data_IF_914420549711
#
_entry.id   IF_914420549711
#
_cell.length_a   1.000
_cell.length_b   1.000
_cell.length_c   1.000
_cell.angle_alpha   90.00
_cell.angle_beta   90.00
_cell.angle_gamma   90.00
#
_symmetry.space_group_name_H-M   'P 1'
#
loop_
_entity.id
_entity.type
_entity.pdbx_description
1 polymer ?
#
# COMPACT_ATOMS: atom_id res chain seq x y z
N UNK A 1 -14.68 2.50 13.54
CA UNK A 1 -13.36 2.87 14.01
C UNK A 1 -12.82 3.15 14.98
N UNK A 2 -11.33 2.46 15.49
CA UNK A 2 -11.46 1.92 16.76
C UNK A 2 -9.88 2.40 17.24
N UNK A 3 -9.95 3.25 18.41
CA UNK A 3 -8.52 3.85 18.90
C UNK A 3 -7.78 3.07 19.90
N UNK A 4 -6.52 2.49 20.00
CA UNK A 4 -6.03 2.73 21.11
C UNK A 4 -4.64 2.94 21.52
N UNK A 5 -5.08 4.28 22.61
CA UNK A 5 -4.07 4.93 23.16
C UNK A 5 -3.10 4.53 24.35
N UNK A 6 -1.91 4.28 24.16
CA UNK A 6 -1.23 3.98 25.19
C UNK A 6 0.08 5.93 25.68
N UNK A 7 -0.37 5.67 26.87
CA UNK A 7 -0.15 7.17 27.47
C UNK A 7 1.37 6.58 28.49
N UNK A 8 2.24 7.86 28.53
CA UNK A 8 3.11 7.75 30.03
C UNK A 8 2.67 8.61 30.87
N UNK A 9 2.03 7.85 31.59
CA UNK A 9 1.62 8.44 33.31
C UNK A 9 2.90 8.87 34.56
N UNK A 10 3.20 10.07 33.71
CA UNK A 10 4.29 10.67 35.22
C UNK A 10 3.03 11.91 36.10
N UNK A 11 3.05 11.59 36.86
CA UNK A 11 2.83 12.39 38.33
C UNK A 11 3.25 13.65 38.48
N UNK A 12 3.26 14.57 37.75
CA UNK A 12 3.78 15.92 37.65
C UNK A 12 2.57 17.44 38.36
N UNK A 13 2.93 17.86 38.98
CA UNK A 13 2.08 18.97 39.30
C UNK A 13 2.53 20.62 38.69
N UNK A 14 1.52 20.74 38.29
CA UNK A 14 0.47 22.44 37.94
C UNK A 14 2.20 23.07 37.39
N UNK A 15 3.23 22.64 36.47
CA UNK A 15 3.82 23.50 35.49
C UNK A 15 2.92 23.42 34.37
N UNK A 16 3.18 24.70 33.43
CA UNK A 16 3.08 24.23 31.56
C UNK A 16 2.91 22.95 31.53
N UNK A 17 2.05 22.21 30.98
CA UNK A 17 2.76 20.45 30.54
C UNK A 17 3.23 20.71 29.04
N UNK A 18 4.48 20.08 29.37
CA UNK A 18 4.93 19.88 27.34
C UNK A 18 4.36 19.29 27.38
N UNK A 19 3.04 19.41 25.61
CA UNK A 19 2.64 18.19 25.45
C UNK A 19 3.60 17.59 24.25
N UNK A 20 3.13 16.21 25.06
CA UNK A 20 4.02 14.78 24.00
C UNK A 20 3.41 14.88 22.98
N UNK A 21 4.69 14.88 21.80
CA UNK A 21 4.60 13.95 20.71
C UNK A 21 3.62 12.87 20.54
N UNK A 22 2.56 13.05 19.21
CA UNK A 22 2.03 11.59 19.02
C UNK A 22 2.21 11.13 18.22
N UNK A 23 2.40 9.94 18.18
CA UNK A 23 3.13 8.89 16.77
C UNK A 23 1.74 7.89 16.82
N UNK A 24 0.97 8.29 15.34
CA UNK A 24 0.53 7.20 14.88
C UNK A 24 0.23 6.24 13.93
N UNK A 25 0.21 4.79 14.49
CA UNK A 25 0.42 3.54 14.03
C UNK A 25 -0.79 2.83 13.08
N UNK A 26 -0.38 2.93 11.67
CA UNK A 26 -1.14 2.22 10.69
C UNK A 26 -0.57 0.91 10.24
N UNK A 27 -1.09 0.08 11.02
CA UNK A 27 -0.77 -1.57 10.70
C UNK A 27 -0.73 -1.65 9.33
N UNK A 28 0.00 -2.79 9.07
CA UNK A 28 -0.12 -3.44 7.57
C UNK A 28 -0.03 -5.13 7.72
N UNK A 29 0.55 -5.43 6.71
CA UNK A 29 1.02 -6.99 6.02
C UNK A 29 -0.02 -7.11 5.10
N UNK A 30 -1.39 -6.94 5.09
CA UNK A 30 -1.99 -7.12 4.00
C UNK A 30 -3.61 -6.38 4.16
N UNK A 31 -4.42 -5.55 3.32
CA UNK A 31 -5.48 -4.93 3.47
C UNK A 31 -6.83 -5.54 3.34
N UNK A 32 -6.71 -6.93 3.76
CA UNK A 32 -7.84 -7.76 4.13
C UNK A 32 -7.97 -7.91 5.73
N UNK A 33 -6.73 -8.18 6.27
CA UNK A 33 -6.41 -9.15 7.67
C UNK A 33 -5.47 -8.26 8.60
N UNK A 34 -5.15 -8.44 9.67
CA UNK A 34 -4.47 -7.66 10.62
C UNK A 34 -5.73 -6.76 11.63
N UNK A 35 -5.03 -6.10 12.52
CA UNK A 35 -5.60 -5.19 13.37
C UNK A 35 -4.36 -4.08 14.16
N UNK A 36 -4.97 -3.03 14.33
CA UNK A 36 -3.95 -2.11 15.21
C UNK A 36 -3.40 -3.02 16.75
N UNK A 37 -4.47 -3.96 17.20
CA UNK A 37 -4.33 -4.37 18.66
C UNK A 37 -2.92 -5.51 18.91
N UNK A 38 -2.97 -5.98 18.17
CA UNK A 38 -1.65 -6.60 18.27
C UNK A 38 -0.08 -5.89 18.67
N UNK A 39 -0.31 -4.50 18.04
CA UNK A 39 0.86 -3.92 18.54
C UNK A 39 0.73 -3.26 19.88
N UNK A 40 1.27 -3.26 20.99
CA UNK A 40 1.37 -3.02 22.14
C UNK A 40 2.52 -1.58 21.99
N UNK A 41 2.25 -0.02 22.27
CA UNK A 41 2.85 1.19 22.00
C UNK A 41 3.39 1.40 23.90
N UNK A 42 2.66 0.00 24.86
CA UNK A 42 3.36 1.08 25.74
C UNK A 42 4.93 1.14 25.85
N UNK A 43 5.55 0.27 25.93
CA UNK A 43 6.90 0.27 25.99
C UNK A 43 7.44 1.55 24.92
N UNK A 44 7.18 1.96 24.10
CA UNK A 44 7.35 2.76 22.69
C UNK A 44 7.19 4.21 23.97
N UNK A 45 5.91 4.53 24.38
CA UNK A 45 5.29 5.44 24.97
C UNK A 45 6.13 5.83 26.04
N UNK A 46 6.42 5.15 26.90
CA UNK A 46 7.44 5.02 28.19
C UNK A 46 8.51 5.58 27.86
N UNK A 47 9.06 4.90 27.09
CA UNK A 47 10.70 4.91 26.71
C UNK A 47 10.82 6.37 25.67
N UNK A 48 10.19 6.90 24.94
CA UNK A 48 9.97 7.49 23.94
C UNK A 48 9.36 9.00 24.44
N UNK A 49 9.00 8.87 25.52
CA UNK A 49 7.84 10.02 26.34
C UNK A 49 7.11 10.53 25.19
N UNK A 50 5.91 10.18 24.99
CA UNK A 50 5.06 10.11 23.28
C UNK A 50 4.18 9.66 23.49
N UNK A 51 3.01 9.71 23.11
CA UNK A 51 1.57 9.11 23.10
C UNK A 51 2.05 8.17 21.38
N UNK A 52 1.58 7.33 21.75
CA UNK A 52 1.32 5.76 20.95
C UNK A 52 0.07 5.66 20.26
N UNK A 53 -0.61 5.65 19.71
CA UNK A 53 -1.69 5.64 19.16
C UNK A 53 -1.63 4.55 18.13
N UNK A 54 -2.23 3.20 17.83
CA UNK A 54 -3.09 2.20 17.11
C UNK A 54 -4.72 2.67 16.51
N UNK A 55 -4.25 2.19 15.49
CA UNK A 55 -5.60 2.34 14.59
C UNK A 55 -6.61 1.13 13.60
N UNK A 56 -7.40 0.94 14.02
CA UNK A 56 -8.18 0.36 13.26
C UNK A 56 -8.73 0.70 12.47
N UNK A 57 -8.79 0.32 10.95
CA UNK A 57 -9.96 1.12 10.08
C UNK A 57 -10.47 -0.65 9.03
N UNK A 58 -10.94 0.03 8.60
CA UNK A 58 -11.97 -1.43 7.33
C UNK A 58 -10.97 -2.16 6.60
N UNK A 59 -11.13 -3.67 6.31
CA UNK A 59 -10.64 -3.92 5.54
C UNK A 59 -11.57 -4.70 4.24
N UNK A 60 -10.21 -5.47 3.40
CA UNK A 60 -10.88 -6.16 2.74
C UNK A 60 -12.12 -5.56 1.98
N UNK A 61 -13.44 -6.73 1.34
CA UNK A 61 -14.48 -5.83 1.06
C UNK A 61 -15.04 -4.76 1.32
N UNK A 62 -15.08 -4.64 2.99
CA UNK A 62 -15.58 -3.30 3.36
C UNK A 62 -14.45 -2.02 3.52
N UNK A 63 -13.47 -2.70 3.40
CA UNK A 63 -12.76 -1.21 3.33
C UNK A 63 -12.58 -1.10 1.91
N UNK A 64 -12.48 -1.67 0.92
CA UNK A 64 -11.97 -0.92 -0.34
C UNK A 64 -12.58 -1.93 -1.44
N UNK A 65 -13.77 -2.32 -1.45
CA UNK A 65 -14.64 -2.46 -2.35
C UNK A 65 -14.80 -1.42 -3.29
N UNK A 66 -14.50 -1.77 -4.59
CA UNK A 66 -14.82 -0.55 -5.79
C UNK A 66 -15.30 -0.78 -7.14
N UNK A 67 -16.82 -0.16 -6.42
CA UNK A 67 -17.66 -0.65 -7.77
C UNK A 67 -17.65 0.38 -9.30
N UNK A 68 -16.65 0.83 -9.19
CA UNK A 68 -16.69 2.10 -10.32
C UNK A 68 -16.31 1.50 -11.43
N UNK A 69 -16.91 1.84 -12.50
CA UNK A 69 -16.93 1.24 -13.70
C UNK A 69 -15.88 2.33 -14.80
N UNK A 70 -16.55 3.46 -14.27
CA UNK A 70 -15.85 4.81 -15.06
C UNK A 70 -14.42 4.98 -13.76
N UNK A 71 -13.29 5.18 -14.34
CA UNK A 71 -12.25 5.81 -13.47
C UNK A 71 -12.19 7.47 -13.34
N UNK A 72 -13.24 8.17 -14.23
CA UNK A 72 -13.26 9.75 -13.84
C UNK A 72 -14.56 9.89 -12.97
N UNK A 73 -14.93 8.60 -12.51
CA UNK A 73 -16.28 8.58 -11.43
C UNK A 73 -15.57 9.19 -9.85
N UNK A 74 -15.80 9.72 -9.32
CA UNK A 74 -16.08 10.49 -8.61
C UNK A 74 -16.67 9.83 -7.37
N UNK A 75 -16.50 8.69 -7.35
CA UNK A 75 -17.70 7.92 -6.01
C UNK A 75 -16.62 7.16 -5.28
N UNK A 76 -16.16 7.50 -3.63
CA UNK A 76 -15.87 6.63 -2.36
C UNK A 76 -15.90 5.47 -2.90
N UNK A 77 -14.70 4.70 -2.76
CA UNK A 77 -14.44 3.68 -2.67
C UNK A 77 -13.40 3.26 -1.32
N UNK A 78 -12.21 4.07 -1.19
CA UNK A 78 -10.90 3.82 -0.30
C UNK A 78 -11.30 4.30 1.01
N UNK A 79 -12.68 3.17 1.03
CA UNK A 79 -13.20 3.63 3.02
C UNK A 79 -12.26 2.90 4.06
N UNK A 80 -11.20 2.16 3.81
CA UNK A 80 -9.93 1.60 4.76
C UNK A 80 -9.94 3.10 5.07
N UNK A 81 -8.75 3.90 3.84
CA UNK A 81 -8.38 4.98 3.74
C UNK A 81 -8.85 6.94 4.52
N UNK A 82 -10.48 6.25 4.60
CA UNK A 82 -11.12 7.40 4.97
C UNK A 82 -11.30 6.93 6.17
N UNK A 83 -11.16 6.12 7.10
CA UNK A 83 -11.32 5.42 8.28
C UNK A 83 -9.86 6.32 9.19
N UNK A 84 -8.66 6.28 8.25
CA UNK A 84 -7.41 6.56 8.75
C UNK A 84 -7.84 8.21 8.64
N UNK A 85 -7.87 8.82 7.65
CA UNK A 85 -8.15 9.89 7.76
C UNK A 85 -9.35 10.27 8.87
N UNK A 86 -10.51 9.93 9.10
CA UNK A 86 -11.01 10.41 10.36
C UNK A 86 -10.37 10.01 11.84
N UNK A 87 -9.96 8.76 11.59
CA UNK A 87 -8.93 8.75 12.68
C UNK A 87 -7.83 10.26 12.89
N UNK A 88 -7.75 10.14 12.11
CA UNK A 88 -6.55 11.83 12.41
C UNK A 88 -7.59 12.80 12.46
N UNK A 89 -8.33 13.31 12.43
CA UNK A 89 -9.50 14.14 12.55
C UNK A 89 -10.01 14.20 14.17
N UNK A 90 -10.20 12.76 14.40
CA UNK A 90 -10.49 12.44 15.69
C UNK A 90 -9.54 13.00 16.84
N UNK A 91 -7.87 12.53 16.18
CA UNK A 91 -6.61 13.06 17.23
C UNK A 91 -6.73 14.57 17.00
N UNK A 92 -6.34 15.41 15.70
CA UNK A 92 -6.13 16.43 15.87
C UNK A 92 -7.62 16.94 17.23
N UNK A 93 -8.55 16.96 16.83
CA UNK A 93 -9.67 17.80 17.90
C UNK A 93 -9.48 17.04 19.63
N UNK A 94 -9.10 15.57 19.79
CA UNK A 94 -9.00 15.35 21.28
C UNK A 94 -7.53 15.06 21.88
N UNK A 95 -6.83 14.51 20.94
CA UNK A 95 -5.29 14.15 21.68
C UNK A 95 -4.68 14.76 22.79
N UNK A 96 -5.14 16.79 22.78
CA UNK A 96 -4.85 17.24 23.95
C UNK A 96 -5.16 16.87 25.32
N UNK A 97 -6.02 16.20 25.49
CA UNK A 97 -7.55 16.02 26.48
C UNK A 97 -6.42 14.55 27.23
N UNK A 98 -5.59 13.79 26.49
CA UNK A 98 -4.67 13.16 26.69
C UNK A 98 -3.53 13.40 26.83
N UNK A 99 -2.92 14.84 26.87
CA UNK A 99 -1.59 15.50 27.13
C UNK A 99 -0.48 15.30 25.94
N UNK A 100 -1.22 15.14 24.40
CA UNK A 100 -0.56 14.88 23.20
C UNK A 100 -0.36 16.47 22.07
N UNK A 101 0.48 16.73 21.84
CA UNK A 101 0.04 18.08 20.89
C UNK A 101 -0.24 17.94 19.43
N UNK A 102 -1.42 18.34 19.30
CA UNK A 102 -2.08 17.97 17.82
C UNK A 102 -0.76 18.75 17.02
N UNK A 103 0.15 19.30 17.00
CA UNK A 103 0.97 20.43 16.05
C UNK A 103 2.24 19.49 15.94
N UNK A 104 2.25 18.14 16.93
CA UNK A 104 3.21 17.54 16.44
C UNK A 104 3.22 16.10 16.51
N UNK A 105 2.10 15.62 15.28
CA UNK A 105 1.97 13.98 15.01
C UNK A 105 2.56 13.48 14.23
N UNK A 106 2.75 12.37 14.39
CA UNK A 106 3.88 11.59 13.40
C UNK A 106 2.87 10.56 12.55
N UNK A 107 2.64 10.38 11.28
CA UNK A 107 2.07 9.22 10.60
C UNK A 107 3.16 8.16 10.51
N UNK A 108 2.62 7.03 11.25
CA UNK A 108 3.60 5.81 10.53
C UNK A 108 2.96 4.57 10.20
N UNK A 109 3.63 3.94 8.91
CA UNK A 109 3.18 2.35 8.73
C UNK A 109 3.96 1.90 7.87
N UNK A 110 3.60 0.62 8.74
CA UNK A 110 4.32 -0.74 7.55
C UNK A 110 3.91 -1.50 6.81
N UNK A 111 4.72 -1.99 6.02
CA UNK A 111 4.20 -2.71 4.86
C UNK A 111 2.56 -2.02 4.14
N UNK A 112 2.03 -2.19 3.89
CA UNK A 112 0.57 -1.79 2.89
C UNK A 112 0.00 -0.88 4.37
N UNK A 113 0.41 -0.61 5.33
CA UNK A 113 -0.01 0.81 6.04
C UNK A 113 0.66 1.49 5.47
N UNK A 114 2.39 1.56 5.41
CA UNK A 114 2.88 2.33 4.61
C UNK A 114 2.64 3.25 3.26
N UNK A 115 2.21 1.89 2.53
CA UNK A 115 1.53 2.57 1.02
C UNK A 115 0.10 3.37 1.14
N UNK A 116 -0.55 3.22 2.50
CA UNK A 116 -1.76 3.69 3.21
C UNK A 116 -0.94 5.17 3.70
N UNK A 117 0.16 5.35 4.35
CA UNK A 117 1.12 6.81 4.90
C UNK A 117 1.17 7.45 3.57
N UNK A 118 1.71 7.15 2.19
CA UNK A 118 2.37 7.34 1.01
C UNK A 118 1.22 8.03 0.32
N UNK A 119 -0.42 7.17 0.06
CA UNK A 119 -0.87 7.78 -0.62
C UNK A 119 -2.14 8.76 0.34
N UNK A 120 -1.93 8.75 1.42
CA UNK A 120 -2.42 9.78 2.02
C UNK A 120 -1.85 11.46 1.83
N UNK A 121 -0.60 11.09 1.98
CA UNK A 121 0.51 12.00 1.99
C UNK A 121 0.21 12.83 0.45
N UNK A 122 0.15 12.23 -0.75
CA UNK A 122 -0.06 12.58 -1.69
C UNK A 122 -1.83 12.95 -2.31
N UNK A 123 -2.76 12.66 -1.32
CA UNK A 123 -4.09 12.99 -1.23
C UNK A 123 -4.70 14.41 -1.30
N UNK A 124 -5.40 14.91 -2.17
CA UNK A 124 -6.67 15.69 -1.95
C UNK A 124 -7.41 15.79 -0.93
N UNK A 125 -7.83 14.84 -0.49
CA UNK A 125 -8.76 14.81 0.74
C UNK A 125 -8.08 15.06 1.99
N UNK A 126 -6.87 15.39 2.14
CA UNK A 126 -5.78 15.41 3.20
C UNK A 126 -5.29 16.94 3.05
N UNK A 127 -5.84 17.65 4.13
CA UNK A 127 -4.85 19.02 3.64
C UNK A 127 -3.72 19.24 4.76
N UNK A 128 -2.96 19.78 3.87
CA UNK A 128 -1.25 19.63 4.51
C UNK A 128 -0.72 20.58 5.72
N UNK A 129 -0.20 19.59 6.15
CA UNK A 129 0.02 19.90 7.79
C UNK A 129 -1.12 20.17 8.82
N UNK A 130 -2.18 19.87 8.14
CA UNK A 130 -3.15 20.21 9.09
C UNK A 130 -3.60 18.79 10.05
N UNK A 131 -3.42 17.33 9.22
CA UNK A 131 -3.55 15.76 10.26
C UNK A 131 -2.41 15.45 10.89
N UNK A 132 -1.14 15.67 9.74
CA UNK A 132 -0.01 15.26 10.42
C UNK A 132 0.95 16.46 10.10
N UNK A 133 2.38 15.73 10.41
CA UNK A 133 3.33 16.86 10.28
C UNK A 133 4.60 15.94 9.38
N UNK A 134 4.64 14.73 10.47
CA UNK A 134 5.48 13.91 10.21
C UNK A 134 5.72 12.53 9.07
N UNK A 135 6.07 11.62 8.59
CA UNK A 135 5.73 10.23 7.91
C UNK A 135 6.42 9.36 8.22
N UNK A 136 6.66 7.96 8.80
CA UNK A 136 7.59 6.18 8.79
C UNK A 136 6.99 6.01 7.94
N UNK A 137 7.62 5.20 6.92
CA UNK A 137 7.44 4.34 6.22
C UNK A 137 8.28 3.74 6.50
N UNK A 138 7.61 2.26 6.90
CA UNK A 138 8.57 0.99 7.31
C UNK A 138 8.45 -0.09 5.61
N UNK A 139 9.19 -0.59 4.97
CA UNK A 139 9.09 -1.88 4.33
C UNK A 139 8.26 -1.64 3.55
N UNK A 140 7.77 -0.51 2.68
CA UNK A 140 6.73 -0.11 1.78
C UNK A 140 6.49 1.11 1.63
N UNK A 141 6.33 1.30 0.23
CA UNK A 141 5.77 2.47 -0.67
C UNK A 141 4.72 2.24 -1.15
N UNK A 142 4.21 3.58 -1.30
CA UNK A 142 2.51 4.00 -2.64
C UNK A 142 3.04 3.23 -4.19
N UNK A 143 4.52 3.81 -4.07
CA UNK A 143 5.10 3.19 -5.99
C UNK A 143 5.36 1.66 -5.64
N UNK A 144 5.45 0.61 -4.98
CA UNK A 144 5.27 -0.34 -4.95
C UNK A 144 4.27 -0.75 -5.89
N UNK A 145 4.57 -2.09 -6.49
CA UNK A 145 3.62 -2.87 -7.64
C UNK A 145 2.59 -3.02 -6.98
N UNK A 146 2.61 -3.45 -5.32
CA UNK A 146 1.00 -4.28 -4.83
C UNK A 146 0.05 -3.27 -4.38
N UNK A 147 0.83 -2.05 -4.23
CA UNK A 147 0.31 -1.23 -3.52
C UNK A 147 -1.40 -0.49 -4.11
N UNK A 148 -1.49 -1.04 -5.28
CA UNK A 148 -2.54 0.08 -6.04
C UNK A 148 -2.99 -1.49 -6.36
N UNK A 149 -4.15 -1.83 -6.28
CA UNK A 149 -5.35 -2.64 -7.02
C UNK A 149 -6.17 -2.41 -8.29
N UNK A 150 -5.51 -3.25 -9.30
CA UNK A 150 -6.03 -2.87 -10.99
C UNK A 150 -7.33 -3.57 -11.26
N UNK A 151 -7.98 -2.92 -12.05
CA UNK A 151 -9.21 -3.42 -12.60
C UNK A 151 -10.28 -3.59 -11.56
N UNK A 152 -10.63 -2.88 -10.20
CA UNK A 152 -11.15 -2.88 -8.90
C UNK A 152 -12.55 -3.43 -8.63
N UNK A 153 -13.25 -3.00 -10.23
CA UNK A 153 -14.59 -3.16 -10.51
C UNK A 153 -14.76 -4.64 -11.12
N UNK A 154 -13.81 -5.21 -11.15
CA UNK A 154 -13.87 -7.32 -11.65
C UNK A 154 -13.70 -8.11 -10.06
N UNK A 155 -13.46 -7.43 -9.06
CA UNK A 155 -13.34 -8.06 -7.89
C UNK A 155 -14.95 -7.56 -7.41
N UNK A 156 -15.15 -6.34 -7.87
CA UNK A 156 -16.51 -5.95 -7.20
C UNK A 156 -18.06 -6.79 -7.73
N UNK A 157 -17.69 -6.90 -8.90
CA UNK A 157 -18.56 -7.67 -9.80
C UNK A 157 -18.61 -9.54 -9.37
N UNK A 158 -17.63 -9.48 -8.96
CA UNK A 158 -17.30 -11.31 -8.45
C UNK A 158 -17.89 -11.02 -7.03
N UNK A 159 -17.92 -10.46 -6.12
CA UNK A 159 -18.68 -10.07 -4.60
C UNK A 159 -20.45 -9.85 -5.28
N UNK A 160 -20.23 -9.13 -6.27
CA UNK A 160 -21.96 -9.11 -6.39
C UNK A 160 -22.74 -10.34 -7.24
N UNK A 161 -22.24 -11.02 -7.80
CA UNK A 161 -22.79 -12.39 -8.64
C UNK A 161 -22.78 -12.86 -7.17
N UNK A 162 -22.22 -13.44 -6.51
CA UNK A 162 -21.75 -14.61 -5.29
C UNK A 162 -23.10 -14.38 -4.22
N UNK A 163 -23.59 -12.75 -3.97
CA UNK A 163 -24.34 -12.53 -3.02
C UNK A 163 -25.82 -11.98 -3.84
N UNK A 164 -26.01 -12.69 -5.21
CA UNK A 164 -27.08 -11.98 -6.26
C UNK A 164 -27.16 -10.70 -6.82
N UNK A 165 -26.49 -9.94 -6.04
CA UNK A 165 -26.87 -8.35 -6.95
C UNK A 165 -26.25 -8.55 -8.43
N UNK A 166 -26.87 -7.66 -9.46
CA UNK A 166 -26.61 -8.04 -10.39
C UNK A 166 -25.30 -6.36 -10.99
N UNK A 167 -24.69 -6.76 -11.43
CA UNK A 167 -23.35 -6.35 -11.47
C UNK A 167 -23.72 -4.80 -12.75
N UNK A 168 -24.60 -5.09 -13.61
CA UNK A 168 -24.80 -4.51 -14.59
C UNK A 168 -25.90 -2.84 -13.90
N UNK A 169 -26.25 -3.20 -12.62
CA UNK A 169 -26.89 -2.44 -12.20
C UNK A 169 -25.82 -0.85 -11.97
N UNK A 170 -26.64 0.51 -12.34
CA UNK A 170 -25.75 1.93 -11.85
C UNK A 170 -25.82 1.49 -10.94
N UNK A 171 -24.40 2.18 -10.32
CA UNK A 171 -23.17 2.28 -9.36
C UNK A 171 -24.18 2.10 -8.11
N UNK A 172 -24.95 3.41 -7.90
CA UNK A 172 -25.63 3.60 -6.61
C UNK A 172 -26.78 2.55 -5.84
N UNK A 173 -27.43 1.73 -7.04
CA UNK A 173 -28.31 0.32 -6.66
C UNK A 173 -27.63 -0.45 -6.81
N UNK A 174 -26.81 -0.96 -6.88
CA UNK A 174 -25.60 -2.20 -6.66
C UNK A 174 -25.09 -1.65 -5.48
N UNK A 175 -24.43 -0.67 -4.91
CA UNK A 175 -24.17 -0.27 -3.41
C UNK A 175 -25.24 -0.76 -2.90
N UNK A 176 -26.83 -0.33 -2.80
CA UNK A 176 -27.77 -0.70 -2.23
C UNK A 176 -27.96 -1.73 -1.67
N UNK A 177 -28.09 -2.59 -3.11
CA UNK A 177 -28.11 -4.03 -3.23
C UNK A 177 -27.38 -5.02 -2.34
N UNK A 178 -26.01 -4.21 -2.02
CA UNK A 178 -25.13 -5.15 -1.80
C UNK A 178 -25.39 -4.78 -0.16
N UNK A 179 -25.46 -3.47 0.26
CA UNK A 179 -25.97 -2.96 1.66
C UNK A 179 -27.06 -3.85 2.35
N UNK A 180 -28.11 -4.26 1.35
CA UNK A 180 -28.93 -4.98 1.83
C UNK A 180 -28.45 -6.45 2.03
N UNK A 181 -27.52 -6.87 1.78
CA UNK A 181 -27.17 -8.63 2.16
C UNK A 181 -26.44 -8.62 3.27
N UNK A 182 -26.96 -10.00 3.97
CA UNK A 182 -26.05 -10.56 5.14
C UNK A 182 -24.95 -10.45 4.88
N UNK A 183 -24.05 -9.47 5.79
CA UNK A 183 -22.51 -9.25 6.14
C UNK A 183 -21.47 -10.67 5.74
N UNK A 184 -22.33 -11.98 6.81
CA UNK A 184 -21.84 -12.94 6.55
C UNK A 184 -21.66 -13.50 5.17
N UNK A 185 -22.84 -13.57 4.19
CA UNK A 185 -22.73 -14.11 2.77
C UNK A 185 -22.05 -13.12 2.26
N UNK A 186 -21.67 -12.06 2.17
CA UNK A 186 -20.66 -11.15 1.44
C UNK A 186 -19.15 -11.65 1.67
N UNK A 187 -18.51 -12.02 3.19
CA UNK A 187 -17.44 -11.85 3.75
C UNK A 187 -17.20 -13.82 2.73
N UNK A 188 -18.24 -14.17 2.25
CA UNK A 188 -17.94 -15.97 2.06
C UNK A 188 -17.78 -15.89 0.73
N UNK A 189 -17.56 -14.86 0.06
CA UNK A 189 -17.15 -14.37 -1.09
C UNK A 189 -15.96 -15.14 -1.73
N UNK A 190 -15.33 -16.21 -2.19
CA UNK A 190 -14.03 -16.74 -3.02
C UNK A 190 -13.87 -15.41 -3.59
N UNK A 191 -12.46 -14.71 -3.10
CA UNK A 191 -12.40 -14.34 -4.49
C UNK A 191 -10.34 -14.40 -4.11
N UNK A 192 -9.45 -14.94 -5.62
CA UNK A 192 -8.54 -14.92 -5.68
C UNK A 192 -7.77 -13.96 -5.64
N UNK A 193 -6.77 -13.64 -4.86
CA UNK A 193 -5.72 -12.37 -5.35
C UNK A 193 -5.13 -12.75 -6.74
N UNK A 194 -4.88 -11.93 -7.55
CA UNK A 194 -3.61 -12.00 -8.71
C UNK A 194 -2.58 -12.49 -8.08
N UNK A 195 -1.48 -12.70 -8.86
CA UNK A 195 -0.06 -13.67 -7.73
C UNK A 195 0.81 -12.03 -7.79
N UNK A 196 1.30 -11.89 -6.78
CA UNK A 196 1.78 -10.67 -6.28
C UNK A 196 1.71 -9.17 -6.21
N UNK A 197 -0.08 -9.21 -5.99
CA UNK A 197 -0.97 -8.30 -6.07
C UNK A 197 -1.93 -8.81 -4.62
N UNK A 198 -3.02 -7.60 -4.61
CA UNK A 198 -4.12 -7.50 -3.78
C UNK A 198 -5.87 -7.77 -4.31
N UNK A 199 -6.71 -8.59 -4.25
CA UNK A 199 -7.62 -7.90 -4.68
C UNK A 199 -8.89 -6.52 -4.34
N UNK A 200 -8.43 -6.32 -3.13
CA UNK A 200 -9.06 -5.43 -2.23
C UNK A 200 -7.68 -4.64 -1.46
N UNK A 201 -8.08 -3.55 -1.54
CA UNK A 201 -7.27 -2.43 -1.09
C UNK A 201 -6.81 -0.84 -1.70
N UNK A 202 -6.37 -0.40 -2.04
CA UNK A 202 -6.23 1.54 -2.47
C UNK A 202 -6.74 1.16 -3.99
N UNK A 203 -7.17 1.57 -4.49
CA UNK A 203 -7.67 1.98 -5.46
C UNK A 203 -8.28 3.67 -6.39
N UNK A 204 -7.98 3.55 -7.62
CA UNK A 204 -8.29 5.29 -8.12
C UNK A 204 -9.84 5.16 -7.47
N UNK A 205 -10.26 5.95 -6.98
CA UNK A 205 -11.67 6.44 -6.79
C UNK A 205 -12.06 7.83 -6.93
N UNK A 206 -11.08 9.03 -7.48
CA UNK A 206 -11.28 10.30 -7.65
C UNK A 206 -11.51 11.20 -6.80
N UNK A 207 -11.37 10.75 -5.31
CA UNK A 207 -11.59 11.33 -4.26
C UNK A 207 -10.25 11.09 -3.10
N UNK A 208 -10.18 10.28 -2.77
CA UNK A 208 -8.73 9.62 -1.98
C UNK A 208 -7.50 9.77 -2.76
N UNK A 209 -7.77 8.86 -3.80
CA UNK A 209 -6.72 8.71 -4.76
C UNK A 209 -7.17 9.13 -6.46
N UNK A 210 -6.61 10.11 -6.98
CA UNK A 210 -7.23 10.05 -7.48
C UNK A 210 -5.78 11.02 -9.26
N UNK A 211 -5.89 10.56 -10.07
CA UNK A 211 -5.22 10.74 -11.33
C UNK A 211 -4.65 12.00 -11.83
N UNK A 212 -6.00 12.82 -11.11
CA UNK A 212 -6.05 14.15 -11.71
C UNK A 212 -5.91 14.55 -13.55
N UNK A 213 -6.11 13.57 -13.91
CA UNK A 213 -7.29 13.47 -15.26
C UNK A 213 -8.25 14.37 -15.11
N UNK A 214 -8.99 15.41 -15.42
CA UNK A 214 -10.18 16.26 -16.05
C UNK A 214 -10.47 15.43 -17.01
N UNK A 215 -11.92 15.14 -16.78
CA UNK A 215 -13.13 15.05 -17.88
C UNK A 215 -12.82 16.35 -18.65
N UNK A 216 -11.96 16.39 -20.13
CA UNK A 216 -12.27 17.03 -21.01
C UNK A 216 -14.18 16.74 -21.34
N UNK A 217 -15.06 17.37 -20.76
CA UNK A 217 -16.67 17.54 -21.58
C UNK A 217 -15.88 18.15 -22.52
N UNK A 218 -15.88 17.54 -23.27
CA UNK A 218 -15.77 17.79 -25.34
C UNK A 218 -17.22 18.13 -25.54
N UNK A 219 -17.31 19.13 -25.11
CA UNK A 219 -18.80 20.17 -25.59
C UNK A 219 -18.37 20.81 -26.97
N UNK A 220 -17.86 20.31 -27.97
CA UNK A 220 -17.37 20.15 -29.15
C UNK A 220 -18.50 19.02 -30.13
N UNK A 221 -19.56 19.52 -30.50
CA UNK A 221 -20.20 19.07 -31.65
C UNK A 221 -19.42 19.11 -32.65
N UNK A 222 -18.54 17.98 -33.53
CA UNK A 222 -17.82 18.72 -34.56
C UNK A 222 -18.95 17.50 -35.50
N UNK A 223 -19.93 17.82 -36.09
CA UNK A 223 -20.87 16.92 -36.78
C UNK A 223 -19.82 16.66 -38.17
N UNK A 224 -19.16 14.88 -38.40
CA UNK A 224 -18.83 14.76 -39.54
C UNK A 224 -20.08 13.76 -39.96
N UNK A 225 -20.31 14.31 -41.18
CA UNK A 225 -21.73 13.90 -42.24
C UNK A 225 -21.21 12.21 -42.41
N UNK A 226 -22.00 11.73 -41.95
CA UNK A 226 -22.08 10.02 -43.10
C UNK A 226 -23.16 8.88 -41.79
N UNK A 227 -24.25 8.83 -41.65
CA UNK A 227 -25.00 8.07 -40.91
C UNK A 227 -24.59 6.66 -41.47
N UNK A 228 -24.23 6.03 -41.05
CA UNK A 228 -23.60 4.51 -40.67
C UNK A 228 -23.90 4.34 -38.94
N UNK A 229 -24.43 2.84 -38.84
CA UNK A 229 -24.00 3.02 -36.97
C UNK A 229 -22.89 1.92 -37.24
N UNK A 230 -21.63 2.38 -36.86
CA UNK A 230 -20.70 1.68 -36.71
C UNK A 230 -20.82 0.80 -34.87
N UNK A 231 -21.50 -0.16 -34.96
CA UNK A 231 -21.11 -1.08 -33.91
C UNK A 231 -19.76 -1.60 -33.25
N UNK A 232 -18.30 -0.71 -33.35
CA UNK A 232 -17.36 -0.85 -33.14
C UNK A 232 -16.95 -0.97 -31.59
N UNK A 233 -17.53 -2.38 -31.10
CA UNK A 233 -17.37 -3.02 -29.72
C UNK A 233 -16.01 -2.24 -29.34
N UNK A 234 -15.54 -1.39 -28.17
CA UNK A 234 -14.01 -0.66 -27.66
C UNK A 234 -13.33 -2.48 -27.86
N UNK A 235 -12.33 -2.30 -28.10
CA UNK A 235 -11.23 -3.40 -28.77
C UNK A 235 -10.56 -3.30 -27.56
N UNK A 236 -10.40 -4.59 -27.29
CA UNK A 236 -9.52 -5.50 -26.01
C UNK A 236 -8.26 -5.10 -25.95
N UNK A 237 -8.21 -3.69 -25.69
CA UNK A 237 -6.43 -2.93 -25.17
C UNK A 237 -6.22 -2.41 -24.02
N UNK A 238 -6.96 -2.33 -23.53
CA UNK A 238 -7.04 -1.83 -22.15
C UNK A 238 -6.79 -3.00 -20.50
N UNK A 239 -5.21 -3.34 -20.93
CA UNK A 239 -4.50 -3.87 -19.66
C UNK A 239 -3.60 -2.40 -19.44
N UNK A 240 -4.67 -1.64 -18.55
CA UNK A 240 -3.83 -0.43 -17.77
C UNK A 240 -2.41 -1.18 -17.27
N UNK A 241 -1.39 -1.12 -16.99
CA UNK A 241 -0.39 -1.69 -16.06
C UNK A 241 -0.53 -0.58 -14.64
N UNK A 242 -0.87 -1.81 -13.86
CA UNK A 242 -1.11 -0.58 -11.90
C UNK A 242 -0.17 0.07 -12.14
N UNK A 243 1.17 -0.38 -12.17
CA UNK A 243 2.47 0.28 -12.22
C UNK A 243 3.05 1.80 -13.04
N UNK A 244 2.08 2.10 -13.85
CA UNK A 244 2.21 3.09 -14.99
C UNK A 244 0.81 3.87 -14.32
N UNK A 245 -0.28 3.52 -13.92
CA UNK A 245 -1.51 4.39 -12.66
C UNK A 245 -0.97 4.71 -11.65
N UNK A 246 0.08 3.90 -10.88
CA UNK A 246 0.74 4.17 -9.54
C UNK A 246 1.73 5.75 -10.11
N UNK A 247 2.70 5.00 -10.90
CA UNK A 247 3.31 6.52 -11.52
C UNK A 247 2.81 8.02 -12.14
N UNK A 248 1.66 7.99 -12.78
CA UNK A 248 0.95 8.80 -13.11
C UNK A 248 -0.09 9.47 -11.89
N UNK A 249 0.10 8.86 -10.66
CA UNK A 249 -0.20 9.26 -9.49
C UNK A 249 0.62 10.05 -8.69
N UNK A 250 1.93 9.04 -8.48
CA UNK A 250 2.66 9.75 -7.10
C UNK A 250 3.91 10.43 -7.95
N UNK A 251 4.15 10.08 -9.16
CA UNK A 251 5.28 11.01 -9.59
C UNK A 251 4.96 12.37 -10.42
N UNK A 252 3.58 12.61 -10.16
CA UNK A 252 3.18 13.96 -10.20
C UNK A 252 3.62 15.00 -9.48
N UNK A 253 4.32 16.47 -10.40
CA UNK A 253 4.28 17.12 -9.17
C UNK A 253 3.56 17.64 -8.33
N UNK A 254 2.08 17.97 -8.56
CA UNK A 254 1.43 18.11 -7.10
C UNK A 254 1.63 16.78 -5.88
N UNK A 255 1.96 15.84 -6.53
CA UNK A 255 1.97 14.96 -5.44
C UNK A 255 3.39 14.84 -4.81
N UNK A 256 4.19 15.09 -5.57
CA UNK A 256 5.79 15.34 -5.34
C UNK A 256 5.90 16.81 -4.16
N UNK A 257 5.15 17.64 -4.62
CA UNK A 257 4.92 19.18 -3.95
C UNK A 257 4.16 18.35 -2.60
N UNK A 258 3.57 17.78 -2.74
CA UNK A 258 2.73 17.29 -0.97
C UNK A 258 3.53 16.79 -0.19
N UNK A 259 4.27 15.62 -1.06
CA UNK A 259 5.69 14.85 -0.25
C UNK A 259 6.31 15.78 0.53
N UNK A 260 7.35 16.72 -0.17
CA UNK A 260 8.45 17.37 0.43
C UNK A 260 8.15 18.69 1.19
N UNK A 261 6.62 18.55 1.94
CA UNK A 261 6.25 19.26 2.90
C UNK A 261 6.07 18.42 4.34
N UNK A 262 6.19 17.50 4.33
CA UNK A 262 6.46 16.04 5.75
C UNK A 262 8.06 15.72 5.85
N UNK A 263 8.09 16.35 7.28
CA UNK A 263 9.94 15.11 7.15
C UNK A 263 9.57 13.66 7.53
N UNK A 264 10.56 13.26 6.57
CA UNK A 264 10.03 11.77 6.03
C UNK A 264 11.49 10.75 6.76
N UNK A 265 10.93 9.95 7.13
CA UNK A 265 11.83 8.70 7.45
C UNK A 265 11.37 7.23 7.16
N UNK A 266 11.97 7.30 5.66
CA UNK A 266 11.78 5.91 5.05
C UNK A 266 12.69 4.71 5.74
N UNK A 267 12.50 3.21 5.59
CA UNK A 267 13.65 2.17 5.63
C UNK A 267 12.62 0.88 5.29
N UNK A 268 13.83 -0.16 4.90
CA UNK A 268 13.64 -1.50 4.82
C UNK A 268 14.29 -2.28 5.44
N UNK A 269 14.06 -3.56 5.31
CA UNK A 269 14.97 -4.59 5.87
C UNK A 269 15.95 -5.19 4.80
N UNK A 270 16.91 -5.80 4.78
CA UNK A 270 17.51 -6.43 4.14
C UNK A 270 16.44 -7.74 3.13
N UNK A 271 15.72 -8.15 3.72
CA UNK A 271 15.34 -9.68 3.19
C UNK A 271 13.59 -9.38 3.30
N UNK A 272 12.98 -8.57 2.30
CA UNK A 272 11.34 -8.06 2.86
C UNK A 272 10.56 -9.04 2.00
N UNK A 273 11.26 -10.35 1.06
CA UNK A 273 10.58 -10.55 0.42
C UNK A 273 10.09 -12.67 0.85
N UNK A 274 10.28 -12.49 2.05
CA UNK A 274 9.82 -14.06 2.67
C UNK A 274 8.89 -14.94 2.46
N UNK A 275 7.74 -13.80 2.85
CA UNK A 275 6.73 -14.79 2.17
C UNK A 275 6.13 -15.24 0.53
N UNK A 276 7.20 -14.61 -0.35
CA UNK A 276 6.94 -15.37 -1.29
C UNK A 276 7.13 -17.22 -1.49
N UNK A 277 8.47 -17.52 -0.29
CA UNK A 277 8.35 -18.90 -0.50
C UNK A 277 7.46 -19.56 0.67
N UNK A 278 7.30 -20.82 0.70
CA UNK A 278 7.04 -22.01 0.91
C UNK A 278 7.55 -22.09 2.37
N UNK A 279 7.57 -22.92 3.05
CA UNK A 279 8.06 -23.57 4.48
C UNK A 279 9.59 -24.48 3.62
N UNK A 280 9.47 -25.10 2.97
CA UNK A 280 9.99 -26.20 2.07
C UNK A 280 11.30 -25.12 1.28
N UNK A 281 10.81 -24.38 0.90
CA UNK A 281 11.77 -23.36 -0.03
C UNK A 281 12.61 -22.93 0.94
N UNK A 282 12.00 -22.06 1.59
CA UNK A 282 12.74 -21.81 3.20
C UNK A 282 13.55 -22.45 3.63
N UNK A 283 13.57 -23.93 4.20
CA UNK A 283 14.06 -24.74 4.87
C UNK A 283 15.42 -25.47 3.80
N UNK A 284 14.71 -25.66 2.76
CA UNK A 284 15.73 -26.48 1.88
C UNK A 284 16.66 -25.76 0.54
N UNK A 285 15.94 -24.56 -0.12
CA UNK A 285 15.82 -23.73 -1.27
C UNK A 285 15.61 -23.91 -2.21
N UNK A 286 15.46 -23.50 -3.67
CA UNK A 286 15.06 -23.72 -4.55
C UNK A 286 15.70 -24.24 -5.67
N UNK A 287 14.78 -25.17 -6.75
CA UNK A 287 15.71 -25.12 -7.62
C UNK A 287 15.38 -24.27 -8.86
N UNK A 288 16.68 -24.02 -10.04
CA UNK A 288 16.25 -23.02 -10.79
C UNK A 288 14.94 -22.97 -11.73
N UNK A 289 14.35 -23.83 -11.82
CA UNK A 289 13.01 -24.01 -12.14
C UNK A 289 11.95 -23.67 -11.42
N UNK A 290 12.02 -23.39 -10.42
CA UNK A 290 11.30 -22.69 -9.61
C UNK A 290 11.82 -21.49 -8.84
N UNK A 291 12.83 -21.00 -8.93
CA UNK A 291 13.22 -19.79 -9.68
C UNK A 291 12.39 -19.02 -10.72
N UNK A 292 12.74 -19.74 -11.99
CA UNK A 292 12.40 -19.52 -13.51
C UNK A 292 10.60 -19.12 -13.33
N UNK A 293 9.79 -20.10 -12.03
CA UNK A 293 8.53 -19.91 -12.42
C UNK A 293 8.14 -18.47 -11.62
N UNK A 294 9.03 -18.80 -10.55
CA UNK A 294 8.45 -17.29 -9.58
C UNK A 294 8.89 -16.05 -10.09
N UNK A 295 10.06 -15.96 -10.56
CA UNK A 295 10.51 -14.68 -11.45
C UNK A 295 9.38 -13.99 -12.73
N UNK A 296 9.55 -15.45 -13.43
CA UNK A 296 8.17 -15.33 -14.71
C UNK A 296 6.83 -14.90 -14.47
N UNK A 297 6.39 -15.26 -13.36
CA UNK A 297 4.85 -14.87 -12.82
C UNK A 297 4.91 -13.54 -12.13
N UNK A 298 6.19 -13.18 -11.24
CA UNK A 298 5.92 -11.83 -11.23
C UNK A 298 6.05 -10.68 -12.67
N UNK A 299 7.02 -10.83 -13.42
CA UNK A 299 7.41 -10.09 -14.42
C UNK A 299 5.95 -10.18 -14.95
N UNK A 300 5.14 -11.34 -15.48
CA UNK A 300 3.63 -11.24 -15.87
C UNK A 300 2.40 -10.50 -15.49
N UNK A 301 2.96 -10.48 -14.08
CA UNK A 301 1.57 -9.90 -13.01
C UNK A 301 1.81 -8.26 -12.75
N UNK A 302 3.08 -7.58 -13.18
CA UNK A 302 3.76 -6.50 -12.80
C UNK A 302 4.45 -5.64 -14.35
N UNK A 303 4.66 -6.31 -15.37
CA UNK A 303 5.06 -6.09 -16.63
C UNK A 303 3.94 -6.27 -17.74
N UNK A 304 3.74 -5.43 -18.67
CA UNK A 304 2.87 -5.58 -20.02
C UNK A 304 3.32 -6.01 -20.93
N UNK A 305 4.86 -5.44 -21.46
CA UNK A 305 5.64 -5.44 -22.33
C UNK A 305 7.00 -5.73 -22.04
N UNK A 306 8.18 -6.44 -23.14
CA UNK A 306 9.13 -6.96 -23.02
C UNK A 306 9.40 -8.00 -21.88
N UNK A 307 8.86 -8.90 -21.16
CA UNK A 307 8.65 -9.74 -20.34
C UNK A 307 9.78 -10.48 -20.47
N UNK A 308 10.43 -10.88 -21.64
CA UNK A 308 11.14 -11.88 -22.07
C UNK A 308 12.41 -11.32 -22.02
N UNK A 309 12.83 -10.35 -22.23
CA UNK A 309 13.79 -9.17 -21.88
C UNK A 309 14.09 -9.14 -20.67
N UNK A 310 12.89 -8.33 -19.83
CA UNK A 310 12.85 -7.98 -18.19
C UNK A 310 13.48 -9.32 -17.53
N UNK A 311 12.93 -10.68 -17.72
CA UNK A 311 13.30 -11.80 -17.19
C UNK A 311 14.80 -11.95 -16.88
N UNK A 312 15.23 -11.88 -18.66
CA UNK A 312 16.47 -12.31 -18.89
C UNK A 312 17.59 -11.52 -18.12
N UNK A 313 16.94 -10.15 -18.32
CA UNK A 313 18.20 -9.30 -17.62
C UNK A 313 17.82 -9.38 -15.41
N UNK A 314 16.56 -9.89 -15.23
CA UNK A 314 16.68 -10.30 -14.07
C UNK A 314 17.51 -11.30 -13.64
N UNK A 315 17.38 -12.14 -14.30
CA UNK A 315 17.63 -13.33 -14.32
C UNK A 315 19.67 -12.92 -14.30
N UNK A 316 19.76 -12.68 -15.22
CA UNK A 316 21.55 -11.90 -15.38
C UNK A 316 21.94 -11.66 -14.07
N UNK A 317 21.50 -10.49 -13.61
CA UNK A 317 21.70 -9.14 -12.59
C UNK A 317 21.53 -10.03 -11.42
N UNK A 318 20.99 -10.99 -10.75
CA UNK A 318 20.52 -11.48 -9.92
C UNK A 318 21.34 -12.84 -10.01
N UNK A 319 22.36 -13.32 -10.67
CA UNK A 319 23.06 -14.75 -10.64
C UNK A 319 24.62 -14.48 -10.24
N UNK A 320 24.92 -15.15 -9.27
CA UNK A 320 26.48 -15.01 -9.09
C UNK A 320 26.98 -15.83 -9.66
N UNK A 321 27.89 -15.14 -10.97
CA UNK A 321 28.34 -15.72 -12.28
C UNK A 321 30.37 -16.22 -11.64
N UNK A 322 30.09 -15.81 -10.27
CA UNK A 322 31.60 -16.31 -9.79
C UNK A 322 31.44 -17.57 -9.57
N UNK A 323 30.50 -18.12 -8.87
CA UNK A 323 29.94 -19.29 -8.41
C UNK A 323 29.24 -20.16 -9.49
N UNK A 324 30.14 -21.17 -10.40
CA UNK A 324 29.64 -22.17 -10.91
C UNK A 324 29.10 -23.20 -10.55
N UNK A 325 28.64 -23.40 -9.52
CA UNK A 325 27.63 -24.60 -8.97
C UNK A 325 26.60 -23.71 -7.93
N UNK A 326 25.57 -23.76 -8.62
CA UNK A 326 24.60 -22.68 -8.01
C UNK A 326 23.95 -24.15 -7.31
N UNK A 327 24.23 -24.04 -5.46
CA UNK A 327 23.43 -24.18 -4.61
C UNK A 327 22.02 -24.07 -4.58
N UNK A 328 20.88 -24.88 -4.18
CA UNK A 328 19.63 -24.44 -4.18
C UNK A 328 19.30 -23.50 -3.29
N UNK A 329 20.05 -22.95 -2.23
CA UNK A 329 20.07 -22.05 -0.99
C UNK A 329 20.43 -20.73 -2.08
N UNK A 330 21.64 -21.03 -2.38
CA UNK A 330 22.22 -19.70 -3.02
C UNK A 330 20.98 -19.23 -4.45
N UNK A 331 20.49 -20.30 -4.84
CA UNK A 331 19.33 -19.50 -5.62
C UNK A 331 18.10 -19.30 -5.39
N UNK A 332 17.42 -19.80 -3.86
CA UNK A 332 16.66 -18.72 -2.71
C UNK A 332 16.98 -16.98 -2.91
N UNK A 333 18.32 -17.53 -2.51
CA UNK A 333 18.66 -16.14 -1.33
C UNK A 333 18.85 -14.86 -2.60
N UNK A 334 19.28 -15.65 -4.17
CA UNK A 334 19.66 -14.60 -4.88
C UNK A 334 18.19 -13.81 -5.14
N UNK A 335 17.41 -15.06 -5.45
CA UNK A 335 15.81 -15.20 -6.20
C UNK A 335 15.13 -14.18 -4.55
N UNK A 336 15.15 -13.97 -3.70
CA UNK A 336 14.93 -13.73 -2.62
C UNK A 336 14.85 -11.69 -2.73
N UNK A 337 16.38 -11.51 -2.88
CA UNK A 337 16.66 -10.51 -3.04
C UNK A 337 16.33 -9.54 -4.17
N UNK A 338 15.87 -10.36 -5.30
CA UNK A 338 15.48 -9.68 -6.76
C UNK A 338 14.06 -9.27 -6.09
N UNK A 339 13.28 -10.46 -5.76
CA UNK A 339 11.75 -9.61 -4.93
C UNK A 339 12.02 -8.60 -4.25
N UNK A 340 12.64 -8.82 -3.45
CA UNK A 340 12.65 -7.60 -2.54
C UNK A 340 12.98 -6.43 -2.87
N UNK A 341 13.96 -6.02 -3.88
CA UNK A 341 14.41 -5.02 -4.24
C UNK A 341 13.18 -4.57 -5.39
N UNK A 342 12.62 -5.30 -6.37
CA UNK A 342 11.81 -5.31 -7.21
C UNK A 342 10.67 -4.74 -6.10
N UNK A 343 9.88 -5.26 -5.50
CA UNK A 343 8.69 -4.85 -4.39
C UNK A 343 9.02 -4.09 -3.47
N UNK A 344 10.18 -3.53 -2.76
CA UNK A 344 9.92 -3.15 -1.80
C UNK A 344 11.26 -1.85 -1.64
N UNK A 345 12.36 -2.33 -1.76
CA UNK A 345 13.68 -1.35 -2.06
C UNK A 345 13.43 -0.20 -2.69
N UNK A 346 13.23 -0.74 -4.12
CA UNK A 346 13.50 0.24 -5.11
C UNK A 346 12.49 0.65 -4.68
N UNK A 347 11.04 0.50 -4.92
CA UNK A 347 10.01 1.93 -4.69
C UNK A 347 10.14 2.61 -3.36
N UNK A 348 10.49 2.07 -2.43
CA UNK A 348 11.13 2.82 -1.17
C UNK A 348 12.15 3.94 -1.00
N UNK A 349 13.14 3.48 -1.86
CA UNK A 349 14.38 4.00 -2.56
C UNK A 349 13.95 5.20 -3.20
N UNK A 350 13.36 5.13 -4.21
CA UNK A 350 12.69 5.87 -5.19
C UNK A 350 12.28 6.85 -4.63
N UNK A 351 11.13 6.80 -3.66
CA UNK A 351 9.95 7.35 -2.80
C UNK A 351 11.24 8.55 -1.83
N UNK A 352 12.57 7.67 -1.08
CA UNK A 352 13.44 8.78 0.01
C UNK A 352 13.76 9.63 -1.61
N UNK A 353 14.45 9.56 -2.84
CA UNK A 353 15.02 9.91 -3.82
C UNK A 353 13.91 11.02 -4.00
N UNK A 354 12.88 11.17 -4.51
CA UNK A 354 11.90 12.41 -4.71
C UNK A 354 11.48 13.11 -3.90
N UNK A 355 11.56 12.83 -2.50
CA UNK A 355 11.32 13.48 -1.61
C UNK A 355 12.51 14.58 -1.10
N UNK A 356 13.63 13.74 -1.50
CA UNK A 356 15.44 14.38 -1.00
C UNK A 356 15.39 15.45 -2.12
N UNK A 357 15.01 15.50 -3.13
CA UNK A 357 15.01 16.25 -4.05
C UNK A 357 14.74 17.41 -3.52
N UNK A 358 13.62 17.89 -2.98
CA UNK A 358 12.77 19.04 -3.21
C UNK A 358 12.57 19.37 -1.16
N UNK A 359 12.99 18.19 -0.47
CA UNK A 359 13.20 18.48 1.15
C UNK A 359 14.57 17.82 2.07
N UNK A 360 14.98 19.03 2.62
CA UNK A 360 16.40 18.76 3.51
C UNK A 360 16.01 17.11 4.52
N UNK A 361 15.04 17.18 5.18
CA UNK A 361 14.72 16.34 6.29
C UNK A 361 14.26 15.03 5.99
N UNK A 362 15.19 14.30 5.30
CA UNK A 362 14.99 13.00 4.55
C UNK A 362 15.74 12.11 4.80
N UNK A 363 15.25 10.99 5.76
CA UNK A 363 15.79 9.94 6.48
C UNK A 363 15.37 8.48 5.79
N UNK A 364 16.75 7.73 5.72
CA UNK A 364 16.81 6.31 5.16
C UNK A 364 17.08 5.14 6.08
N UNK A 365 16.67 4.77 6.51
CA UNK A 365 17.70 3.04 7.08
C UNK A 365 17.09 1.69 6.34
N UNK A 366 18.42 1.11 6.62
CA UNK A 366 18.40 -0.63 6.55
C UNK A 366 18.38 -1.20 7.56
N UNK A 367 17.66 -2.10 8.14
CA UNK A 367 17.69 -2.89 9.22
C UNK A 367 17.74 -4.48 8.92
N UNK A 368 19.20 -4.86 9.12
CA UNK A 368 19.77 -5.50 9.00
C UNK A 368 19.93 -6.68 10.21
N UNK A 369 19.36 -6.85 11.50
CA UNK A 369 19.53 -7.36 12.55
C UNK A 369 18.09 -8.49 12.40
N UNK A 370 18.62 -9.77 12.57
CA UNK A 370 17.81 -10.89 12.59
C UNK A 370 17.62 -11.07 13.79
N UNK A 371 16.81 -11.27 14.30
CA UNK A 371 16.55 -11.90 15.85
C UNK A 371 16.74 -13.63 15.75
N UNK A 372 17.62 -13.68 17.10
CA UNK A 372 18.47 -15.26 17.35
C UNK A 372 17.16 -16.01 18.20
N UNK A 373 16.11 -15.85 17.99
CA UNK A 373 14.87 -16.70 18.31
C UNK A 373 13.86 -16.18 17.71
N UNK A 374 13.90 -15.81 16.52
CA UNK A 374 13.06 -16.07 14.98
C UNK A 374 12.05 -17.23 14.57
N UNK A 375 10.78 -16.93 14.25
CA UNK A 375 10.49 -18.17 13.17
C UNK A 375 11.44 -18.57 12.17
N UNK A 376 12.15 -17.55 11.42
CA UNK A 376 12.47 -18.25 10.12
C UNK A 376 14.17 -18.10 10.44
N UNK A 377 14.76 -19.12 9.76
CA UNK A 377 16.04 -19.45 9.71
C UNK A 377 16.68 -18.53 9.50
N UNK A 378 18.17 -18.58 10.16
CA UNK A 378 18.97 -17.53 10.13
C UNK A 378 19.85 -17.68 8.60
N UNK A 379 20.20 -16.42 8.07
CA UNK A 379 20.60 -16.58 6.58
C UNK A 379 22.04 -16.32 6.81
N UNK A 380 22.56 -17.52 6.26
CA UNK A 380 24.35 -17.68 6.09
C UNK A 380 24.99 -16.60 5.90
N UNK A 381 25.76 -15.57 6.95
CA UNK A 381 26.42 -14.45 7.07
C UNK A 381 26.13 -13.82 7.89
N UNK A 382 24.80 -13.23 8.50
CA UNK A 382 24.51 -13.09 9.94
C UNK A 382 25.14 -13.94 11.01
N UNK A 383 26.22 -13.58 11.35
CA UNK A 383 26.89 -13.57 13.12
C UNK A 383 26.72 -12.40 13.57
N UNK A 384 26.26 -12.64 14.76
CA UNK A 384 26.29 -11.56 15.92
C UNK A 384 28.00 -10.26 15.66
#
# INVERSE_FOLDING_TARGET
MLLRLSTCQQQQEEKEKEKFAVMVFVHGESYEWNSGNPYDGSVLASYGQILVVTINYRLGILGFLNANVDRFSKAPANYGLMDIIAALHWIQENIDAFGGDPKSVTLAGHGTGAACVHFLIASAAVPEGLLFHRAIMMSGSGLAPWSLVGEPAKFAAYVSHHVNCSPDLPHQLLLKCLRDKPLEEILSTSVRAPDFGNAFGPSVDGVVIDTGEIQQMDGTHYSDYNGVPSATKPSAAHIHNTLNTINAILLRKLAINKLSKYDLLVGVTRAEAYFAFNSEDVQYGIEADRRTKILKNYVRSTYSFHLNEILATIVNEYTDWERPVQHPINIRDETLEALSDARNVAPAVQTADLHSADHRNSFLYVFDYQTKFGDFPQVSGLQP
#
